data_IF_657380048959
#
_entry.id   IF_657380048959
#
_cell.length_a   1.000
_cell.length_b   1.000
_cell.length_c   1.000
_cell.angle_alpha   90.00
_cell.angle_beta   90.00
_cell.angle_gamma   90.00
#
_symmetry.space_group_name_H-M   'P 1'
#
loop_
_entity.id
_entity.type
_entity.pdbx_description
1 polymer ?
#
# COMPACT_ATOMS: atom_id res chain seq x y z
N UNK A 1 -9.54 11.05 1.22
CA UNK A 1 -9.78 12.18 1.82
C UNK A 1 -8.61 12.76 2.70
N UNK A 2 -8.29 13.60 1.93
CA UNK A 2 -7.52 14.64 2.78
C UNK A 2 -7.31 15.50 3.62
N UNK A 3 -7.53 15.56 5.04
CA UNK A 3 -8.05 16.78 5.45
C UNK A 3 -7.28 17.89 6.23
N UNK A 4 -7.16 19.28 5.98
CA UNK A 4 -6.71 20.22 6.52
C UNK A 4 -6.35 20.18 7.89
N UNK A 5 -5.08 20.62 8.41
CA UNK A 5 -4.99 20.38 9.72
C UNK A 5 -6.87 21.95 11.04
N UNK A 6 -7.29 22.74 9.90
CA UNK A 6 -8.83 23.36 10.29
C UNK A 6 -10.04 22.17 10.06
N UNK A 7 -10.10 20.91 9.63
CA UNK A 7 -10.97 19.85 9.62
C UNK A 7 -11.39 19.87 8.06
N UNK A 8 -10.93 20.79 6.74
CA UNK A 8 -11.37 20.92 5.20
C UNK A 8 -10.24 19.95 5.09
N UNK A 9 -11.72 19.35 4.30
CA UNK A 9 -11.19 18.38 2.90
C UNK A 9 -10.35 19.38 1.45
N UNK A 10 -8.92 18.74 1.75
CA UNK A 10 -7.85 19.12 1.29
C UNK A 10 -7.90 18.75 -0.60
N UNK A 11 -8.36 17.52 -0.47
CA UNK A 11 -8.35 16.75 -1.17
C UNK A 11 -9.76 15.40 -1.80
N UNK A 12 -10.40 15.49 -2.42
CA UNK A 12 -11.50 14.56 -2.67
C UNK A 12 -10.78 14.04 -4.16
N UNK A 13 -10.37 12.74 -4.24
CA UNK A 13 -10.06 12.08 -5.10
C UNK A 13 -10.56 10.40 -5.29
N UNK A 14 -11.23 9.70 -5.84
CA UNK A 14 -11.79 8.77 -6.44
C UNK A 14 -10.85 7.56 -6.96
N UNK A 15 -9.85 6.87 -6.34
CA UNK A 15 -9.25 6.52 -6.77
C UNK A 15 -9.85 5.12 -7.55
N UNK A 16 -9.33 4.92 -8.64
CA UNK A 16 -10.13 3.76 -9.22
C UNK A 16 -9.66 2.49 -9.10
N UNK A 17 -9.31 2.20 -7.75
CA UNK A 17 -9.47 1.29 -6.69
C UNK A 17 -9.54 1.69 -5.62
N UNK A 18 -10.71 1.45 -4.88
CA UNK A 18 -10.72 1.96 -3.37
C UNK A 18 -10.81 0.97 -2.69
N UNK A 19 -10.46 1.03 -1.64
CA UNK A 19 -10.29 0.69 -0.14
C UNK A 19 -12.40 0.17 -0.05
N UNK A 20 -12.86 -1.24 0.23
CA UNK A 20 -13.81 -1.47 1.42
C UNK A 20 -13.60 -0.86 2.46
N UNK A 21 -12.63 -1.32 2.92
CA UNK A 21 -12.07 -1.09 4.30
C UNK A 21 -10.54 0.06 4.42
N UNK A 22 -10.29 1.09 4.68
CA UNK A 22 -8.98 1.21 4.95
C UNK A 22 -8.46 1.43 6.44
N UNK A 23 -7.41 0.47 6.99
CA UNK A 23 -6.92 0.15 8.19
C UNK A 23 -6.01 0.82 8.71
N UNK A 24 -5.44 1.41 7.94
CA UNK A 24 -3.98 2.37 8.17
C UNK A 24 -3.61 2.89 7.22
N UNK A 25 -2.92 4.41 7.45
CA UNK A 25 -2.87 5.45 7.10
C UNK A 25 -1.13 6.04 7.40
N UNK A 26 -0.13 5.51 7.01
CA UNK A 26 1.44 6.15 7.61
C UNK A 26 1.73 7.10 6.24
N UNK A 27 2.42 8.24 6.78
CA UNK A 27 2.93 8.90 6.29
C UNK A 27 4.66 8.68 6.51
N UNK A 28 5.39 8.42 5.16
CA UNK A 28 6.66 8.00 5.47
C UNK A 28 8.20 9.46 5.41
N UNK A 29 8.79 9.32 5.70
CA UNK A 29 9.93 10.18 6.55
C UNK A 29 9.92 11.42 5.17
N UNK A 30 9.82 10.88 3.64
CA UNK A 30 9.38 11.51 2.57
C UNK A 30 8.65 12.02 1.79
N UNK A 31 7.55 12.52 3.05
CA UNK A 31 6.28 13.16 2.95
C UNK A 31 5.13 12.30 2.06
N UNK A 32 5.31 11.37 1.29
CA UNK A 32 4.17 10.41 0.84
C UNK A 32 3.83 9.37 1.51
N UNK A 33 2.75 9.03 1.07
CA UNK A 33 1.79 8.44 2.17
C UNK A 33 1.39 6.05 1.73
N UNK A 34 1.26 5.97 2.79
CA UNK A 34 1.01 4.36 2.61
C UNK A 34 -0.17 4.18 3.00
N UNK A 35 -1.01 3.62 2.21
CA UNK A 35 -2.27 3.04 2.80
C UNK A 35 -2.99 2.07 2.86
N UNK A 36 -3.26 1.15 3.93
CA UNK A 36 -3.24 -0.19 3.85
C UNK A 36 -4.65 -0.54 4.55
N UNK A 37 -5.10 -1.75 3.89
CA UNK A 37 -6.88 -2.53 4.47
C UNK A 37 -6.97 -3.61 3.07
N UNK A 38 -8.43 -3.54 3.42
CA UNK A 38 -8.86 -4.61 2.50
C UNK A 38 -9.48 -4.03 1.44
N UNK A 39 -9.80 -5.20 -0.10
CA UNK A 39 -10.78 -4.61 -1.21
C UNK A 39 -11.24 -5.95 -1.84
N UNK A 40 -12.90 -6.00 -1.80
CA UNK A 40 -13.35 -6.60 -2.52
C UNK A 40 -13.52 -6.81 -4.37
N UNK A 41 -13.18 -5.13 -4.14
CA UNK A 41 -13.25 -4.54 -5.62
C UNK A 41 -12.25 -5.16 -6.85
N UNK A 42 -11.61 -6.14 -6.61
CA UNK A 42 -10.04 -6.90 -7.14
C UNK A 42 -10.44 -7.34 -8.65
N UNK A 43 -12.07 -7.49 -8.38
CA UNK A 43 -12.19 -8.53 -9.83
C UNK A 43 -14.02 -8.38 -9.82
N UNK A 44 -14.85 -7.93 -11.26
CA UNK A 44 -16.28 -7.88 -11.34
C UNK A 44 -16.48 -9.34 -10.39
N UNK A 45 -17.69 -9.44 -9.63
CA UNK A 45 -18.22 -10.89 -9.31
C UNK A 45 -17.81 -10.76 -7.77
N UNK A 46 -15.69 -10.44 -7.36
CA UNK A 46 -15.37 -10.85 -6.58
C UNK A 46 -16.52 -11.05 -5.16
N UNK A 47 -16.16 -12.43 -4.49
CA UNK A 47 -17.09 -12.72 -2.75
C UNK A 47 -15.98 -12.48 -2.05
N UNK A 48 -14.65 -12.39 -1.84
CA UNK A 48 -13.69 -12.46 -0.90
C UNK A 48 -12.93 -11.69 -0.97
N UNK A 49 -12.54 -10.51 0.16
CA UNK A 49 -11.52 -9.60 -0.09
C UNK A 49 -10.31 -10.04 -0.56
N UNK A 50 -9.30 -8.90 -0.72
CA UNK A 50 -7.95 -9.37 -1.05
C UNK A 50 -6.87 -8.26 -0.10
N UNK A 51 -5.99 -7.85 0.51
CA UNK A 51 -5.29 -7.12 1.37
C UNK A 51 -4.75 -6.14 -0.02
N UNK A 52 -5.13 -4.91 0.63
CA UNK A 52 -4.65 -3.79 -0.35
C UNK A 52 -3.80 -2.98 -0.06
N UNK A 53 -2.76 -2.00 -1.07
CA UNK A 53 -1.65 -1.19 -0.48
C UNK A 53 -1.79 -0.10 -1.79
N UNK A 54 -2.11 0.57 -1.11
CA UNK A 54 -2.09 2.35 -1.78
C UNK A 54 -0.81 3.17 -1.41
N UNK A 55 0.25 3.29 -2.92
CA UNK A 55 0.99 4.06 -2.11
C UNK A 55 0.67 6.22 -2.54
N UNK A 56 1.15 6.92 -2.07
CA UNK A 56 0.63 8.04 -2.62
C UNK A 56 1.64 8.93 -2.55
N UNK A 57 1.81 10.22 -3.67
CA UNK A 57 2.91 11.22 -3.40
C UNK A 57 2.33 12.24 -2.14
N UNK A 58 3.30 13.03 -1.72
CA UNK A 58 3.13 13.91 -0.82
C UNK A 58 1.86 15.08 -0.91
N UNK A 59 1.58 15.23 -2.00
CA UNK A 59 0.59 16.01 -2.93
C UNK A 59 -0.93 15.03 -2.37
N UNK A 60 -0.83 14.00 -2.07
CA UNK A 60 -2.15 13.34 -1.60
C UNK A 60 -2.53 12.24 -3.05
N UNK A 61 -1.95 12.72 -3.95
CA UNK A 61 -2.47 11.58 -5.38
C UNK A 61 -1.60 9.72 -5.15
N UNK A 62 -2.41 9.21 -5.69
CA UNK A 62 -2.04 8.07 -5.90
C UNK A 62 -0.81 7.83 -6.69
N UNK A 63 -0.01 7.23 -6.25
CA UNK A 63 1.26 6.68 -7.37
C UNK A 63 1.45 5.57 -7.58
N UNK A 64 0.63 4.48 -6.51
CA UNK A 64 0.57 2.99 -7.05
C UNK A 64 -0.62 2.50 -6.25
N UNK A 65 -0.99 1.05 -6.79
CA UNK A 65 -1.47 0.20 -5.76
C UNK A 65 -1.47 -0.89 -6.50
N UNK A 66 -1.68 -1.97 -4.96
CA UNK A 66 -1.37 -3.62 -5.12
C UNK A 66 -1.87 -4.23 -4.67
N UNK A 67 -2.71 -5.62 -5.10
CA UNK A 67 -3.26 -6.52 -3.91
C UNK A 67 -1.84 -7.35 -3.64
N UNK A 68 -1.97 -8.18 -2.12
CA UNK A 68 -1.34 -8.90 -1.41
C UNK A 68 -2.12 -10.43 -0.91
N UNK A 69 -0.92 -10.99 -0.98
CA UNK A 69 -1.56 -12.07 -0.90
C UNK A 69 -2.02 -13.28 -2.00
N UNK A 70 -2.03 -14.37 -2.10
CA UNK A 70 -2.63 -15.23 -3.17
C UNK A 70 -3.94 -16.35 -2.95
N UNK A 71 -4.34 -16.33 -1.32
CA UNK A 71 -5.27 -16.25 -0.79
C UNK A 71 -7.11 -15.36 -0.75
N UNK A 72 -7.80 -16.06 -0.14
CA UNK A 72 -8.81 -14.83 -0.09
C UNK A 72 -9.28 -14.61 1.02
N UNK A 73 -9.88 -13.34 1.45
CA UNK A 73 -10.52 -12.86 2.68
C UNK A 73 -9.01 -12.49 3.42
N UNK A 74 -7.76 -11.88 2.97
CA UNK A 74 -6.69 -11.33 3.72
C UNK A 74 -7.08 -9.61 3.87
N UNK A 75 -6.62 -9.58 5.01
CA UNK A 75 -6.62 -8.00 5.53
C UNK A 75 -5.04 -7.61 6.27
N UNK A 76 -4.85 -6.26 5.23
CA UNK A 76 -3.67 -5.15 6.37
C UNK A 76 -4.64 -4.74 7.50
N UNK A 77 -4.16 -4.93 9.18
CA UNK A 77 -4.79 -4.53 9.91
C UNK A 77 -4.26 -3.28 10.70
N UNK A 78 -2.65 -3.76 10.69
CA UNK A 78 -1.94 -2.00 11.26
C UNK A 78 -0.88 -2.20 10.62
N UNK A 79 -0.26 -0.89 10.64
CA UNK A 79 0.99 -0.51 9.96
C UNK A 79 1.99 0.78 10.84
N UNK A 80 3.11 0.61 10.75
CA UNK A 80 3.75 1.34 12.01
C UNK A 80 5.31 1.43 10.68
N UNK A 81 5.52 3.22 10.97
CA UNK A 81 6.87 3.46 10.51
C UNK A 81 7.93 3.22 11.28
N UNK A 82 8.94 2.91 11.23
CA UNK A 82 10.36 2.27 11.68
C UNK A 82 10.96 3.71 11.56
N UNK A 83 12.30 3.81 12.47
CA UNK A 83 13.02 5.07 12.65
C UNK A 83 13.96 4.98 11.20
N UNK A 84 14.48 3.82 10.71
CA UNK A 84 15.08 3.65 9.52
C UNK A 84 14.24 3.67 8.12
N UNK A 85 13.22 4.20 8.67
CA UNK A 85 11.95 4.55 7.37
C UNK A 85 11.22 3.22 6.54
N UNK A 86 11.65 2.26 7.31
CA UNK A 86 11.06 0.78 6.90
C UNK A 86 9.35 0.82 7.40
N UNK A 87 8.48 -0.29 6.80
CA UNK A 87 6.55 -0.11 7.03
C UNK A 87 6.54 -1.32 7.89
N UNK A 88 6.52 -1.44 9.56
CA UNK A 88 6.05 -2.83 9.59
C UNK A 88 4.83 -2.77 9.47
N UNK A 89 4.28 -4.23 9.08
CA UNK A 89 3.11 -4.68 9.09
C UNK A 89 2.44 -5.49 10.00
N UNK A 90 1.28 -5.56 10.24
CA UNK A 90 0.33 -6.70 10.66
C UNK A 90 -1.03 -6.98 9.76
N UNK A 91 -0.91 -8.62 10.03
CA UNK A 91 -2.40 -8.58 9.29
C UNK A 91 -2.83 -10.30 9.41
N UNK A 92 -3.99 -10.54 8.86
CA UNK A 92 -4.78 -12.05 8.71
C UNK A 92 -4.84 -12.15 7.36
N UNK A 93 -3.58 -14.11 7.71
CA UNK A 93 -4.34 -14.65 6.58
C UNK A 93 -5.55 -15.70 6.54
N UNK A 94 -6.46 -16.03 6.19
CA UNK A 94 -7.36 -16.80 6.29
C UNK A 94 -6.83 -18.12 6.21
N UNK A 95 -6.79 -19.12 7.68
CA UNK A 95 -6.02 -20.85 7.52
C UNK A 95 -5.16 -20.29 7.70
N UNK A 96 -4.05 -19.16 7.70
CA UNK A 96 -2.82 -19.38 8.38
C UNK A 96 -2.28 -18.35 9.87
N UNK A 97 -3.63 -17.29 10.00
CA UNK A 97 -3.53 -16.41 11.13
C UNK A 97 -2.98 -15.08 11.01
N UNK A 98 -2.67 -15.08 12.04
CA UNK A 98 -2.30 -13.77 12.08
C UNK A 98 -0.67 -13.42 11.19
N UNK A 99 -0.18 -12.03 10.55
CA UNK A 99 1.40 -12.43 10.44
C UNK A 99 1.59 -10.90 10.19
N UNK A 100 3.49 -10.88 10.31
CA UNK A 100 3.78 -9.48 10.22
C UNK A 100 4.58 -9.57 8.94
N UNK A 101 4.75 -8.46 8.44
CA UNK A 101 5.74 -8.05 7.31
C UNK A 101 6.33 -6.38 7.67
N UNK A 102 7.48 -6.48 6.64
CA UNK A 102 8.37 -5.43 6.37
C UNK A 102 8.55 -4.68 4.91
N UNK A 103 7.30 -3.71 4.70
CA UNK A 103 7.63 -3.03 3.47
C UNK A 103 8.52 -2.19 3.15
N UNK A 104 9.53 -1.95 1.87
CA UNK A 104 10.99 -1.11 2.14
C UNK A 104 9.89 0.26 1.45
N UNK A 105 10.54 1.40 2.02
CA UNK A 105 10.40 2.01 1.90
C UNK A 105 10.41 3.08 0.56
N UNK A 106 11.15 2.57 -0.46
CA UNK A 106 10.67 2.50 -2.30
C UNK A 106 10.12 0.84 -2.26
N UNK A 107 9.64 0.96 -3.70
CA UNK A 107 9.75 -0.09 -4.67
C UNK A 107 11.47 -0.44 -5.13
N UNK A 108 11.95 -1.51 -4.87
CA UNK A 108 12.95 -1.49 -5.87
C UNK A 108 12.34 -2.02 -7.06
N UNK A 109 12.90 -1.13 -7.95
CA UNK A 109 12.74 -0.90 -9.20
C UNK A 109 13.84 -1.51 -9.86
N UNK A 110 12.83 -3.40 -9.83
CA UNK A 110 13.78 -4.17 -10.66
C UNK A 110 14.37 -3.91 -11.97
N UNK A 111 15.36 -3.21 -12.51
CA UNK A 111 15.69 -2.99 -13.57
C UNK A 111 15.44 -4.47 -14.49
N UNK A 112 15.22 -4.54 -15.53
CA UNK A 112 14.90 -5.62 -16.51
C UNK A 112 16.40 -6.00 -16.66
N UNK A 113 16.92 -7.58 -16.51
CA UNK A 113 18.47 -7.53 -16.82
C UNK A 113 19.14 -7.03 -17.40
N UNK A 114 18.76 -6.54 -18.91
CA UNK A 114 19.11 -5.76 -19.93
C UNK A 114 19.51 -4.22 -20.06
N UNK A 115 19.83 -3.38 -18.62
CA UNK A 115 19.88 -2.65 -18.72
C UNK A 115 21.88 -2.25 -18.34
N UNK A 116 22.45 -3.67 -17.69
CA UNK A 116 23.89 -3.43 -17.93
C UNK A 116 24.41 -3.98 -19.04
N UNK A 117 24.29 -3.45 -20.12
CA UNK A 117 25.40 -3.43 -21.03
C UNK A 117 25.83 -1.92 -21.50
N UNK A 118 27.29 -1.63 -20.63
CA UNK A 118 28.28 -0.54 -21.09
C UNK A 118 29.32 -1.76 -20.70
N UNK A 119 30.24 -2.01 -22.06
CA UNK A 119 31.26 -2.62 -22.21
C UNK A 119 32.35 -2.10 -22.04
N UNK A 120 33.15 -1.68 -20.61
CA UNK A 120 34.32 -1.06 -20.49
C UNK A 120 35.34 -1.40 -22.01
N UNK A 121 36.15 -0.29 -22.49
CA UNK A 121 37.34 -0.62 -23.27
C UNK A 121 38.36 -0.89 -22.51
#
# INVERSE_FOLDING_TARGET
MKIAQDGNSLLEQSCKRDFDVANALIQLNNGNFCLLGASNSYRSGARATKALLIRAGSDGRMTSSSYWGGGNDETWEAATLLHDGRVVVVGKEPGKGAFIGCLPSRIKTILPSWVFGIKMQ
#
